data_IF_215754683917
#
_entry.id   IF_215754683917
#
_cell.length_a   1.000
_cell.length_b   1.000
_cell.length_c   1.000
_cell.angle_alpha   90.00
_cell.angle_beta   90.00
_cell.angle_gamma   90.00
#
_symmetry.space_group_name_H-M   'P 1'
#
loop_
_entity.id
_entity.type
_entity.pdbx_description
1 polymer ?
#
# COMPACT_ATOMS: atom_id res chain seq x y z
N UNK A 1 6.60 -0.07 -26.91
CA UNK A 1 5.54 -0.38 -25.96
C UNK A 1 6.06 -0.92 -24.54
N UNK A 2 5.08 -0.62 -23.28
CA UNK A 2 5.84 -1.05 -22.17
C UNK A 2 5.11 -1.46 -21.47
N UNK A 3 5.62 -3.29 -20.97
CA UNK A 3 4.84 -3.60 -20.11
C UNK A 3 5.22 -3.49 -18.48
N UNK A 4 3.97 -3.57 -17.74
CA UNK A 4 4.33 -3.85 -16.28
C UNK A 4 3.97 -4.98 -15.64
N UNK A 5 4.83 -4.80 -14.39
CA UNK A 5 5.33 -6.41 -14.12
C UNK A 5 5.88 -5.83 -12.98
N UNK A 6 5.57 -7.24 -11.39
CA UNK A 6 6.20 -7.24 -10.88
C UNK A 6 7.13 -8.35 -10.41
N UNK A 7 7.92 -8.81 -9.87
CA UNK A 7 8.87 -9.59 -9.16
C UNK A 7 8.53 -10.87 -8.18
N UNK A 8 7.91 -11.86 -8.52
CA UNK A 8 7.29 -12.60 -7.67
C UNK A 8 8.96 -13.84 -7.75
N UNK A 9 9.05 -14.29 -6.44
CA UNK A 9 10.48 -15.71 -6.59
C UNK A 9 11.75 -15.48 -7.83
N UNK A 10 11.84 -14.20 -7.71
CA UNK A 10 13.12 -13.80 -9.19
C UNK A 10 12.64 -13.88 -10.71
N UNK A 11 11.19 -14.07 -10.80
CA UNK A 11 11.23 -13.52 -12.11
C UNK A 11 9.87 -12.61 -12.27
N UNK A 12 10.12 -11.78 -13.75
CA UNK A 12 9.29 -11.04 -13.68
C UNK A 12 8.06 -11.65 -14.42
N UNK A 13 7.24 -11.21 -13.70
CA UNK A 13 5.24 -11.54 -13.62
C UNK A 13 4.54 -10.12 -14.90
N UNK A 14 4.29 -10.47 -15.68
CA UNK A 14 3.48 -9.13 -16.23
C UNK A 14 2.20 -9.03 -15.19
N UNK A 15 1.70 -7.93 -15.38
CA UNK A 15 0.57 -7.67 -14.35
C UNK A 15 -0.58 -7.80 -15.34
N UNK A 16 -0.44 -7.46 -16.99
CA UNK A 16 -1.36 -7.95 -17.53
C UNK A 16 -1.16 -8.54 -18.85
N UNK A 17 -1.59 -9.21 -19.32
CA UNK A 17 -1.46 -10.65 -19.93
C UNK A 17 -1.11 -9.81 -21.48
N UNK A 18 0.16 -10.42 -22.19
CA UNK A 18 0.40 -10.03 -23.43
C UNK A 18 1.23 -11.34 -23.57
N UNK A 19 1.12 -11.35 -24.95
CA UNK A 19 1.95 -12.37 -26.10
C UNK A 19 3.31 -12.01 -26.68
N UNK A 20 4.24 -12.13 -25.86
CA UNK A 20 5.77 -11.76 -26.23
C UNK A 20 5.96 -12.97 -27.64
N UNK A 21 6.70 -13.05 -28.38
CA UNK A 21 7.32 -13.22 -29.18
C UNK A 21 8.03 -14.63 -28.36
N UNK A 22 8.35 -16.26 -28.76
CA UNK A 22 9.14 -17.25 -27.99
C UNK A 22 10.61 -16.67 -28.86
N UNK A 23 11.54 -16.67 -27.69
CA UNK A 23 12.90 -15.62 -27.90
C UNK A 23 13.19 -14.65 -28.19
N UNK A 24 12.35 -13.76 -27.84
CA UNK A 24 12.46 -12.38 -27.88
C UNK A 24 13.43 -11.85 -27.13
N UNK A 25 14.33 -11.33 -27.09
CA UNK A 25 15.08 -10.33 -26.40
C UNK A 25 14.37 -9.02 -25.49
N UNK A 26 14.44 -8.98 -24.41
CA UNK A 26 13.70 -8.28 -23.22
C UNK A 26 14.32 -7.41 -22.09
N UNK A 27 14.31 -6.36 -22.21
CA UNK A 27 15.03 -5.53 -21.38
C UNK A 27 14.27 -4.69 -20.12
N UNK A 28 14.19 -5.64 -19.01
CA UNK A 28 13.72 -5.14 -17.80
C UNK A 28 14.68 -3.65 -16.68
N UNK A 29 13.89 -2.73 -17.10
CA UNK A 29 14.42 -1.43 -15.83
C UNK A 29 13.03 -1.36 -15.10
N UNK A 30 13.87 -1.42 -13.87
CA UNK A 30 13.06 -1.38 -12.36
C UNK A 30 12.20 -0.14 -12.42
N UNK A 31 11.01 0.07 -12.43
CA UNK A 31 10.03 1.43 -12.51
C UNK A 31 9.78 1.90 -11.44
N UNK A 32 10.70 1.56 -9.94
CA UNK A 32 10.35 1.93 -8.96
C UNK A 32 10.89 1.24 -7.95
N UNK A 33 11.21 1.73 -6.38
CA UNK A 33 11.36 1.28 -5.08
C UNK A 33 10.01 0.32 -5.31
N UNK A 34 9.74 -1.10 -4.36
CA UNK A 34 8.67 -1.59 -3.99
C UNK A 34 8.67 -1.07 -2.83
N UNK A 35 6.77 -0.80 -2.51
CA UNK A 35 6.67 -0.16 -1.35
C UNK A 35 6.81 -1.11 0.13
N UNK A 36 7.72 -1.24 0.63
CA UNK A 36 8.10 -2.23 1.40
C UNK A 36 6.81 -1.72 2.40
N UNK A 37 6.05 -0.97 2.74
CA UNK A 37 4.89 -0.97 3.81
C UNK A 37 3.68 -1.14 3.01
N UNK A 38 3.29 -1.17 2.01
CA UNK A 38 2.14 -1.63 1.01
C UNK A 38 1.30 -2.68 1.92
N UNK A 39 1.80 -3.63 2.56
CA UNK A 39 1.00 -4.53 3.13
C UNK A 39 0.54 -4.16 4.87
N UNK A 40 1.33 -3.32 5.71
CA UNK A 40 0.81 -2.53 6.72
C UNK A 40 0.27 -1.78 6.50
N UNK A 41 0.24 -0.87 5.45
CA UNK A 41 -0.25 0.40 4.96
C UNK A 41 -1.96 -0.12 4.36
N UNK A 42 -2.14 -1.44 3.61
CA UNK A 42 -3.71 -2.02 3.50
C UNK A 42 -3.80 -2.27 3.99
N UNK A 43 -3.22 -2.75 5.28
CA UNK A 43 -3.76 -3.38 6.89
C UNK A 43 -4.36 -2.35 7.86
N UNK A 44 -3.45 -1.39 7.49
CA UNK A 44 -4.49 -0.09 8.94
C UNK A 44 -5.04 0.52 8.18
N UNK A 45 -5.05 0.46 6.94
CA UNK A 45 -6.65 1.49 6.19
C UNK A 45 -7.85 0.42 6.13
N UNK A 46 -7.83 -0.71 6.60
CA UNK A 46 -9.02 -1.61 6.76
C UNK A 46 -9.19 -0.89 7.98
N UNK A 47 -9.09 -0.01 8.98
CA UNK A 47 -8.79 0.10 10.38
C UNK A 47 -9.57 1.74 10.52
N UNK A 48 -9.57 2.08 9.33
CA UNK A 48 -9.72 3.85 8.73
C UNK A 48 -11.42 3.60 8.93
N UNK A 49 -11.99 4.66 10.43
CA UNK A 49 -13.08 4.99 10.02
C UNK A 49 -14.41 3.75 10.41
N UNK A 50 -14.03 2.82 11.34
CA UNK A 50 -14.78 1.20 11.84
C UNK A 50 -15.37 1.39 13.30
N UNK A 51 -14.17 2.89 13.97
CA UNK A 51 -15.48 3.51 14.64
C UNK A 51 -16.14 4.30 14.83
N UNK A 52 -17.67 5.06 14.87
CA UNK A 52 -18.65 5.52 14.61
C UNK A 52 -18.75 6.50 15.89
N UNK A 53 -18.79 7.67 15.49
CA UNK A 53 -19.90 8.61 16.98
C UNK A 53 -18.12 9.41 17.48
N UNK A 54 -17.18 8.59 16.97
CA UNK A 54 -16.17 9.75 17.82
C UNK A 54 -16.34 11.36 17.64
N UNK A 55 -15.44 11.48 18.66
CA UNK A 55 -15.38 13.29 18.60
C UNK A 55 -14.34 13.81 17.31
N UNK A 56 -14.45 14.57 16.36
CA UNK A 56 -13.72 15.14 15.28
C UNK A 56 -11.93 15.69 16.01
N UNK A 57 -12.44 15.56 16.74
CA UNK A 57 -10.48 15.91 17.35
C UNK A 57 -10.21 14.63 18.27
N UNK A 58 -11.05 13.88 18.24
CA UNK A 58 -10.30 12.33 18.97
C UNK A 58 -8.73 12.44 18.68
N UNK A 59 -8.22 12.33 17.69
CA UNK A 59 -7.11 11.89 17.18
C UNK A 59 -6.15 13.14 17.83
N UNK A 60 -6.19 13.97 17.97
CA UNK A 60 -5.33 15.02 18.66
C UNK A 60 -5.65 15.13 20.27
N UNK A 61 -7.17 14.50 21.01
CA UNK A 61 -6.97 15.01 22.32
C UNK A 61 -7.90 13.44 22.44
N UNK A 62 -7.04 12.19 22.30
CA UNK A 62 -7.22 11.38 22.28
C UNK A 62 -7.17 10.78 24.33
N UNK A 63 -5.99 11.28 24.88
CA UNK A 63 -5.52 11.28 25.83
C UNK A 63 -6.96 11.94 27.11
N UNK A 64 -7.63 13.11 26.29
CA UNK A 64 -8.58 13.54 27.28
C UNK A 64 -10.04 12.59 27.24
N UNK A 65 -10.13 12.27 25.74
CA UNK A 65 -11.47 11.30 25.86
C UNK A 65 -11.14 9.75 26.64
N UNK A 66 -9.78 9.05 26.63
CA UNK A 66 -9.68 7.88 27.33
C UNK A 66 -9.68 8.21 28.83
N UNK A 67 -9.01 9.00 28.90
CA UNK A 67 -8.00 8.72 30.42
C UNK A 67 -8.48 10.38 30.86
N UNK A 68 -8.99 11.36 30.47
CA UNK A 68 -9.41 12.75 31.72
C UNK A 68 -8.33 13.32 31.43
N UNK A 69 -7.37 13.30 30.90
CA UNK A 69 -6.22 14.64 30.66
C UNK A 69 -7.07 16.17 30.17
N UNK A 70 -6.25 17.35 30.33
CA UNK A 70 -6.52 18.42 29.88
C UNK A 70 -6.68 18.80 28.46
N UNK A 71 -7.42 19.33 27.23
CA UNK A 71 -7.43 18.84 26.07
C UNK A 71 -5.45 20.02 25.57
N UNK A 72 -5.13 19.30 24.63
CA UNK A 72 -3.91 20.02 23.86
C UNK A 72 -4.24 20.80 23.29
#
# INVERSE_FOLDING_TARGET
MTYRGHVERGVVVLDEPASLPEGAEVRVEPVGQPDRWQALRQGLLRLAGTVKGMPPDMARNHDHYLHGAPRA
#
